data_IF_110616478714
#
_entry.id   IF_110616478714
#
_cell.length_a   1.000
_cell.length_b   1.000
_cell.length_c   1.000
_cell.angle_alpha   90.00
_cell.angle_beta   90.00
_cell.angle_gamma   90.00
#
_symmetry.space_group_name_H-M   'P 1'
#
loop_
_entity.id
_entity.type
_entity.pdbx_description
1 polymer ?
#
# COMPACT_ATOMS: atom_id res chain seq x y z
N UNK A 1 -63.43 -30.58 -47.17
CA UNK A 1 -63.11 -31.41 -46.25
C UNK A 1 -62.45 -31.02 -45.14
N UNK A 2 -62.37 -30.52 -43.80
CA UNK A 2 -61.25 -29.95 -42.96
C UNK A 2 -59.70 -30.39 -43.09
N UNK A 3 -58.82 -29.77 -42.89
CA UNK A 3 -58.59 -28.94 -41.67
C UNK A 3 -57.05 -28.80 -41.67
N UNK A 4 -56.70 -27.55 -41.32
CA UNK A 4 -56.02 -27.13 -40.16
C UNK A 4 -54.17 -26.83 -40.37
N UNK A 5 -53.83 -26.27 -40.30
CA UNK A 5 -52.05 -25.47 -39.91
C UNK A 5 -51.13 -26.61 -39.34
N UNK A 6 -50.33 -26.67 -39.97
CA UNK A 6 -49.14 -27.33 -38.45
C UNK A 6 -47.84 -26.88 -39.13
N UNK A 7 -47.65 -25.29 -39.00
CA UNK A 7 -46.00 -24.65 -38.81
C UNK A 7 -45.51 -25.77 -37.77
N UNK A 8 -44.55 -26.12 -38.53
CA UNK A 8 -43.25 -26.75 -37.47
C UNK A 8 -41.31 -25.97 -37.86
N UNK A 9 -41.76 -25.10 -37.33
CA UNK A 9 -40.52 -24.33 -37.00
C UNK A 9 -39.88 -25.35 -36.24
N UNK A 10 -38.32 -25.45 -36.47
CA UNK A 10 -36.95 -25.57 -36.00
C UNK A 10 -36.13 -26.01 -36.81
N UNK A 11 -35.10 -25.54 -36.93
CA UNK A 11 -34.45 -24.51 -36.43
C UNK A 11 -33.02 -24.97 -37.20
N UNK A 12 -32.50 -23.82 -38.10
CA UNK A 12 -31.20 -23.84 -38.40
C UNK A 12 -30.20 -22.65 -37.61
N UNK A 13 -29.68 -23.21 -36.53
CA UNK A 13 -28.78 -22.36 -35.70
C UNK A 13 -27.69 -22.18 -36.69
N UNK A 14 -27.32 -21.42 -37.31
CA UNK A 14 -26.29 -21.07 -38.28
C UNK A 14 -25.41 -20.42 -36.61
N UNK A 15 -24.41 -21.03 -36.08
CA UNK A 15 -24.17 -20.86 -34.72
C UNK A 15 -22.93 -19.71 -35.58
N UNK A 16 -23.12 -18.73 -35.51
CA UNK A 16 -22.42 -17.49 -36.15
C UNK A 16 -21.99 -17.38 -34.44
N UNK A 17 -20.41 -18.28 -34.58
CA UNK A 17 -19.51 -18.07 -33.53
C UNK A 17 -18.92 -16.64 -34.04
N UNK A 18 -19.27 -15.66 -33.47
CA UNK A 18 -19.68 -14.31 -33.10
C UNK A 18 -18.00 -14.72 -32.53
N UNK A 19 -16.66 -14.78 -32.61
CA UNK A 19 -15.30 -13.96 -32.20
C UNK A 19 -16.25 -12.73 -31.74
N UNK A 20 -16.64 -12.60 -30.51
CA UNK A 20 -16.02 -11.24 -29.67
C UNK A 20 -14.86 -12.18 -29.10
N UNK A 21 -13.94 -11.47 -30.11
CA UNK A 21 -12.82 -10.57 -29.60
C UNK A 21 -13.14 -9.82 -28.75
N UNK A 22 -13.65 -10.63 -26.94
CA UNK A 22 -13.45 -9.35 -26.39
C UNK A 22 -12.34 -8.57 -26.68
N UNK A 23 -12.06 -7.78 -26.89
CA UNK A 23 -10.90 -6.55 -26.60
C UNK A 23 -10.49 -6.36 -26.01
N UNK A 24 -9.45 -7.36 -25.60
CA UNK A 24 -8.94 -7.31 -24.17
C UNK A 24 -8.15 -5.82 -23.96
N UNK A 25 -8.96 -5.14 -23.33
CA UNK A 25 -8.59 -4.08 -22.63
C UNK A 25 -7.75 -3.79 -22.27
N UNK A 26 -6.01 -3.23 -23.04
CA UNK A 26 -4.89 -2.40 -22.17
C UNK A 26 -5.22 -2.39 -20.64
N UNK A 27 -5.49 -2.99 -19.84
CA UNK A 27 -5.67 -2.82 -18.97
C UNK A 27 -4.26 -2.40 -17.35
N UNK A 28 -3.25 -2.86 -18.17
CA UNK A 28 -2.13 -3.08 -17.03
C UNK A 28 -1.30 -1.72 -16.94
N UNK A 29 -1.27 -0.86 -18.77
CA UNK A 29 -0.49 0.34 -18.26
C UNK A 29 -1.24 1.74 -17.35
N UNK A 30 -2.38 1.69 -17.15
CA UNK A 30 -2.82 2.51 -16.14
C UNK A 30 -2.27 2.66 -14.71
N UNK A 31 -2.10 1.87 -14.32
CA UNK A 31 -0.85 1.31 -13.11
C UNK A 31 0.55 1.77 -13.26
N UNK A 32 1.07 1.14 -14.74
CA UNK A 32 2.32 2.07 -14.43
C UNK A 32 2.49 3.40 -14.31
N UNK A 33 1.18 4.39 -14.42
CA UNK A 33 1.68 5.70 -14.35
C UNK A 33 1.46 6.60 -12.97
N UNK A 34 1.84 5.63 -11.87
CA UNK A 34 1.60 6.29 -10.61
C UNK A 34 2.04 5.26 -9.32
N UNK A 35 2.84 6.19 -8.89
CA UNK A 35 3.67 5.60 -7.70
C UNK A 35 3.57 6.34 -6.69
N UNK A 36 4.57 6.21 -5.74
CA UNK A 36 5.31 7.31 -4.69
C UNK A 36 6.43 7.20 -4.13
N UNK A 37 7.25 8.18 -4.05
CA UNK A 37 8.46 8.65 -3.30
C UNK A 37 8.38 9.04 -2.01
N UNK A 38 9.37 8.23 -1.52
CA UNK A 38 9.70 8.49 0.26
C UNK A 38 11.10 8.83 0.03
N UNK A 39 10.95 10.01 1.32
CA UNK A 39 12.22 10.60 1.48
C UNK A 39 12.54 11.09 3.00
N UNK A 40 13.55 11.30 3.43
CA UNK A 40 13.61 11.73 5.08
C UNK A 40 14.72 10.71 5.88
N UNK A 41 13.86 10.67 7.49
CA UNK A 41 14.38 10.25 8.68
C UNK A 41 14.86 8.97 7.91
N UNK A 42 16.24 8.38 8.15
CA UNK A 42 16.75 6.55 8.14
C UNK A 42 17.21 6.48 9.26
N UNK A 43 16.84 7.36 10.36
CA UNK A 43 17.59 7.26 11.83
C UNK A 43 16.62 7.96 13.04
N UNK A 44 16.61 6.84 14.00
CA UNK A 44 16.68 7.88 15.74
C UNK A 44 17.91 7.52 16.29
N UNK A 45 18.51 8.58 16.73
CA UNK A 45 19.42 8.75 17.49
C UNK A 45 19.18 8.96 18.81
N UNK A 46 19.85 8.26 19.49
CA UNK A 46 18.80 7.97 21.33
C UNK A 46 19.24 9.42 21.60
N UNK A 47 18.36 10.30 22.28
CA UNK A 47 18.21 11.17 23.29
C UNK A 47 18.79 12.63 22.30
N UNK A 48 18.74 11.84 20.74
CA UNK A 48 18.83 13.65 20.06
C UNK A 48 17.62 13.48 19.29
N UNK A 49 17.06 12.49 18.60
CA UNK A 49 15.87 12.34 17.65
C UNK A 49 14.69 12.48 18.22
N UNK A 50 14.12 13.53 18.23
CA UNK A 50 12.53 13.72 18.97
C UNK A 50 11.70 13.76 18.07
N UNK A 51 11.30 13.61 16.43
CA UNK A 51 10.54 13.23 15.63
C UNK A 51 11.34 12.63 14.52
N UNK A 52 10.67 11.81 13.75
CA UNK A 52 10.81 11.04 12.36
C UNK A 52 9.80 11.89 11.47
N UNK A 53 10.71 12.35 10.32
CA UNK A 53 9.92 13.03 9.27
C UNK A 53 10.09 11.93 7.74
N UNK A 54 8.80 11.70 7.20
CA UNK A 54 9.43 11.02 6.08
C UNK A 54 8.15 12.04 5.41
N UNK A 55 8.46 12.68 3.74
CA UNK A 55 8.33 13.46 3.03
C UNK A 55 7.96 12.55 1.74
N UNK A 56 6.54 12.98 1.66
CA UNK A 56 6.17 11.83 0.79
C UNK A 56 5.63 12.54 -0.98
N UNK A 57 5.65 12.04 -2.05
CA UNK A 57 6.02 12.68 -3.47
C UNK A 57 5.05 11.92 -4.17
N UNK A 58 3.68 12.11 -4.96
CA UNK A 58 2.85 11.52 -5.64
C UNK A 58 2.96 11.58 -6.87
N UNK A 59 3.50 10.24 -7.58
CA UNK A 59 4.09 10.62 -8.82
C UNK A 59 2.91 9.87 -9.93
N UNK A 60 1.83 10.40 -9.72
CA UNK A 60 0.83 10.50 -10.83
C UNK A 60 0.64 11.02 -11.90
N UNK A 61 -0.09 10.84 -12.75
CA UNK A 61 -0.58 10.92 -14.15
C UNK A 61 -2.26 11.49 -14.35
N UNK A 62 -2.74 12.22 -15.21
CA UNK A 62 -4.25 12.44 -15.44
C UNK A 62 -5.23 11.42 -15.32
N UNK A 63 -4.61 10.12 -16.06
CA UNK A 63 -4.78 8.72 -15.71
C UNK A 63 -5.09 7.90 -15.03
N UNK A 64 -4.48 7.88 -13.72
CA UNK A 64 -3.97 7.07 -13.09
C UNK A 64 -3.87 8.16 -11.33
N UNK A 65 -4.75 8.04 -11.06
CA UNK A 65 -4.82 9.24 -9.28
C UNK A 65 -4.87 8.54 -8.44
N UNK A 66 -3.52 9.03 -7.50
CA UNK A 66 -3.74 8.46 -6.33
C UNK A 66 -4.92 8.95 -5.38
N UNK A 67 -5.66 7.63 -4.82
CA UNK A 67 -6.20 7.99 -3.80
C UNK A 67 -5.94 8.69 -1.89
N UNK A 68 -5.23 7.60 -1.60
CA UNK A 68 -4.55 7.60 -0.21
C UNK A 68 -3.36 6.12 -0.06
N UNK A 69 -2.39 6.33 0.39
CA UNK A 69 -1.44 5.38 0.68
C UNK A 69 -1.74 5.14 1.82
N UNK A 70 -1.89 4.01 2.08
CA UNK A 70 -1.79 3.22 3.35
C UNK A 70 -0.59 2.77 4.03
N UNK A 71 -0.51 3.06 4.85
CA UNK A 71 0.89 2.59 5.58
C UNK A 71 0.51 1.60 6.94
N UNK A 72 1.56 0.70 7.23
CA UNK A 72 1.67 0.19 8.66
C UNK A 72 3.05 0.18 9.06
N UNK A 73 3.35 0.04 10.33
CA UNK A 73 4.80 0.19 10.96
C UNK A 73 4.51 -1.09 12.47
N UNK A 74 6.16 -1.41 11.93
CA UNK A 74 6.89 -2.62 13.10
C UNK A 74 7.76 -1.96 13.45
N UNK A 75 7.84 -2.61 14.70
CA UNK A 75 9.17 -2.49 15.60
C UNK A 75 9.82 -4.08 15.88
N UNK A 76 11.14 -4.15 15.09
CA UNK A 76 11.60 -5.30 14.83
C UNK A 76 12.62 -4.68 15.87
N UNK A 77 12.73 -5.94 16.94
CA UNK A 77 14.06 -5.90 17.82
C UNK A 77 14.42 -7.39 17.89
N UNK A 78 15.79 -7.57 18.42
CA UNK A 78 16.71 -8.61 18.41
C UNK A 78 15.53 -9.69 19.88
N UNK A 79 15.32 -9.20 20.38
CA UNK A 79 14.15 -9.95 21.49
C UNK A 79 12.77 -10.09 20.42
N UNK A 80 12.50 -10.14 19.34
CA UNK A 80 11.22 -10.40 19.11
C UNK A 80 10.81 -8.78 18.31
N UNK A 81 9.75 -9.32 17.66
CA UNK A 81 9.10 -8.04 16.48
C UNK A 81 7.51 -7.97 17.30
N UNK A 82 6.89 -5.94 17.04
CA UNK A 82 6.06 -6.18 17.99
C UNK A 82 5.14 -6.62 16.95
N UNK A 83 3.48 -6.39 16.97
CA UNK A 83 2.85 -6.51 16.10
C UNK A 83 2.37 -5.49 15.49
N UNK A 84 1.91 -5.87 13.78
CA UNK A 84 2.02 -4.87 12.86
C UNK A 84 0.53 -3.92 12.93
N UNK A 85 0.75 -2.79 13.13
CA UNK A 85 -0.14 -1.40 13.07
C UNK A 85 -0.11 -0.52 12.31
N UNK A 86 -1.46 -0.65 11.06
CA UNK A 86 -2.20 -0.06 10.94
C UNK A 86 -1.69 1.54 10.62
N UNK A 87 -1.31 2.97 10.14
CA UNK A 87 -1.15 4.01 10.05
C UNK A 87 -2.60 4.78 9.58
N UNK A 88 -2.70 5.78 10.20
CA UNK A 88 -3.63 6.72 9.39
C UNK A 88 -3.15 6.83 8.36
N UNK A 89 -4.49 7.14 7.24
CA UNK A 89 -4.10 7.28 5.60
C UNK A 89 -3.75 8.22 5.22
N UNK A 90 -2.54 8.25 4.55
CA UNK A 90 -1.93 10.03 4.03
C UNK A 90 -2.72 9.66 2.36
N UNK A 91 -3.61 11.20 2.34
CA UNK A 91 -4.26 11.75 1.43
C UNK A 91 -3.82 12.83 0.67
N UNK A 92 -2.56 12.91 0.96
CA UNK A 92 -1.62 14.09 -0.31
C UNK A 92 -0.63 14.28 0.18
N UNK A 93 0.18 14.38 -0.68
CA UNK A 93 1.85 14.89 -0.66
C UNK A 93 2.22 15.71 0.76
N UNK A 94 3.11 15.33 1.07
CA UNK A 94 3.70 16.50 1.86
C UNK A 94 4.68 15.53 3.15
N UNK A 95 4.71 16.36 4.14
CA UNK A 95 5.53 15.55 5.44
C UNK A 95 4.54 15.04 6.27
N UNK A 96 5.27 13.82 6.73
CA UNK A 96 4.26 13.17 7.97
C UNK A 96 5.54 12.73 8.63
N UNK A 97 4.77 13.66 10.11
CA UNK A 97 5.88 13.46 11.15
C UNK A 97 5.43 12.27 12.10
N UNK A 98 6.22 11.66 12.37
CA UNK A 98 6.17 10.60 13.69
C UNK A 98 6.95 10.79 14.97
N UNK A 99 6.50 10.97 16.09
CA UNK A 99 6.49 11.47 17.20
C UNK A 99 7.27 10.21 18.27
N UNK A 100 7.85 10.40 19.32
CA UNK A 100 8.23 9.16 19.92
C UNK A 100 7.63 8.26 20.64
N UNK A 101 6.02 9.26 20.87
CA UNK A 101 5.12 8.50 21.22
C UNK A 101 4.58 7.37 20.23
N UNK A 102 3.94 8.42 19.05
CA UNK A 102 3.81 7.22 17.79
C UNK A 102 4.31 6.05 17.40
N UNK A 103 6.05 6.32 17.69
CA UNK A 103 7.19 4.95 17.56
C UNK A 103 7.17 4.49 18.48
N UNK A 104 6.59 4.37 19.51
CA UNK A 104 6.62 3.25 20.63
C UNK A 104 5.47 2.89 20.79
N UNK A 105 4.25 3.84 21.24
CA UNK A 105 2.67 3.62 21.66
C UNK A 105 2.17 2.34 21.09
N UNK A 106 1.37 1.25 21.01
CA UNK A 106 0.60 0.52 20.37
C UNK A 106 1.70 -1.00 19.52
N UNK A 107 3.08 -0.18 19.99
CA UNK A 107 4.38 -1.45 19.46
C UNK A 107 4.83 -2.20 19.92
N UNK A 108 3.86 -2.89 21.30
CA UNK A 108 4.56 -4.09 21.92
C UNK A 108 5.13 -4.78 21.57
N UNK A 109 6.55 -5.59 22.05
CA UNK A 109 7.16 -6.53 21.87
C UNK A 109 7.11 -7.27 23.01
N UNK A 110 6.87 -8.47 22.92
CA UNK A 110 6.43 -9.05 23.66
C UNK A 110 5.11 -9.05 25.11
N UNK A 111 4.03 -8.14 24.45
CA UNK A 111 3.29 -7.68 25.49
C UNK A 111 3.73 -6.19 26.36
N UNK A 112 5.06 -5.94 26.03
CA UNK A 112 5.46 -4.90 26.53
C UNK A 112 5.46 -3.23 25.71
N UNK A 113 5.27 -2.81 26.23
CA UNK A 113 5.78 -1.11 25.19
C UNK A 113 6.80 -0.98 25.71
N UNK A 114 7.81 -0.57 24.59
CA UNK A 114 9.32 -0.57 25.24
C UNK A 114 9.40 1.23 24.79
N UNK A 115 10.58 1.53 25.53
CA UNK A 115 11.00 2.51 25.47
C UNK A 115 12.75 3.07 24.77
N UNK A 116 13.00 4.24 24.59
CA UNK A 116 14.37 4.42 24.11
C UNK A 116 15.73 3.48 25.02
N UNK A 117 15.65 3.76 26.27
CA UNK A 117 16.25 2.68 26.94
C UNK A 117 15.90 1.08 26.88
N UNK A 118 15.61 0.33 26.07
CA UNK A 118 14.88 -0.77 25.90
C UNK A 118 15.61 -1.62 24.52
N UNK A 119 15.93 -0.43 23.78
CA UNK A 119 16.62 -0.35 22.66
C UNK A 119 18.00 -0.71 22.28
N UNK A 120 18.13 -1.74 21.30
CA UNK A 120 19.66 -2.23 20.96
C UNK A 120 19.76 -1.03 19.38
N UNK A 121 21.12 -0.83 19.16
CA UNK A 121 21.54 -0.34 17.85
C UNK A 121 21.55 -1.53 17.20
N UNK A 122 20.61 -1.31 16.08
CA UNK A 122 20.16 -2.45 15.17
C UNK A 122 19.22 -2.81 15.03
N UNK A 123 18.16 -2.63 16.02
CA UNK A 123 16.83 -2.40 16.30
C UNK A 123 16.00 -1.33 15.31
N UNK A 124 14.77 -1.95 14.50
CA UNK A 124 14.93 -0.66 13.53
C UNK A 124 12.96 -0.85 13.47
N UNK A 125 12.22 0.17 13.23
CA UNK A 125 10.85 0.57 13.02
C UNK A 125 10.93 0.15 11.26
N UNK A 126 10.06 -0.31 10.75
CA UNK A 126 10.18 -1.37 9.60
C UNK A 126 8.69 -0.62 9.01
N UNK A 127 8.49 -0.07 8.09
CA UNK A 127 7.62 1.31 7.35
C UNK A 127 7.13 0.18 6.33
N UNK A 128 5.61 -0.14 5.90
CA UNK A 128 5.24 -1.07 4.55
C UNK A 128 3.91 0.17 3.88
N UNK A 129 4.27 0.61 2.83
CA UNK A 129 3.37 1.29 1.90
C UNK A 129 2.49 0.96 1.10
N UNK A 130 1.26 1.28 0.88
CA UNK A 130 0.95 0.70 -0.12
C UNK A 130 0.03 1.73 -0.88
N UNK A 131 -0.01 2.27 -2.44
CA UNK A 131 -0.52 2.41 -2.95
C UNK A 131 -2.32 2.54 -3.19
N UNK A 132 -3.54 3.62 -2.81
CA UNK A 132 -4.87 2.86 -3.17
C UNK A 132 -4.90 4.11 -4.29
N UNK A 133 -5.59 3.26 -5.60
CA UNK A 133 -5.77 4.62 -6.51
C UNK A 133 -7.46 4.62 -6.81
N UNK A 134 -7.70 5.79 -7.37
CA UNK A 134 -9.11 5.96 -7.03
C UNK A 134 -10.09 5.51 -7.89
N UNK A 135 -9.34 4.77 -9.02
CA UNK A 135 -9.60 3.29 -9.76
C UNK A 135 -10.44 2.27 -8.63
N UNK A 136 -10.26 2.16 -7.47
CA UNK A 136 -10.32 1.26 -6.60
C UNK A 136 -9.22 0.34 -6.45
N UNK A 137 -8.28 0.19 -7.57
CA UNK A 137 -6.58 -0.77 -7.90
C UNK A 137 -5.93 -0.34 -6.53
N UNK A 138 -5.23 -1.21 -5.87
CA UNK A 138 -4.17 -1.29 -5.06
C UNK A 138 -2.85 -1.64 -4.96
N UNK A 139 -2.15 -0.99 -5.36
CA UNK A 139 -0.49 -1.16 -5.91
C UNK A 139 0.51 -1.13 -4.49
N UNK A 140 1.39 -1.82 -4.77
CA UNK A 140 2.61 -1.73 -4.07
C UNK A 140 3.66 -0.38 -4.82
N UNK A 141 4.18 0.10 -4.31
CA UNK A 141 5.10 1.25 -4.95
C UNK A 141 6.38 0.49 -5.54
N UNK A 142 6.91 0.49 -6.60
CA UNK A 142 7.69 0.12 -7.63
C UNK A 142 9.22 0.99 -7.03
N UNK A 143 9.06 1.94 -6.33
CA UNK A 143 10.25 3.17 -6.15
C UNK A 143 10.58 3.08 -4.90
N UNK A 144 9.20 3.46 -3.92
CA UNK A 144 9.29 3.51 -2.31
C UNK A 144 9.67 1.67 -2.12
N UNK A 145 10.89 1.40 -1.85
CA UNK A 145 11.64 0.45 -1.07
C UNK A 145 10.70 0.48 0.32
N UNK A 146 10.06 -0.93 1.11
CA UNK A 146 10.19 -0.73 2.49
C UNK A 146 11.05 0.30 3.41
N UNK A 147 10.44 1.00 3.77
CA UNK A 147 11.09 2.47 4.48
C UNK A 147 11.59 1.95 5.94
N UNK A 148 12.80 1.64 6.64
CA UNK A 148 13.48 1.38 7.82
C UNK A 148 14.36 2.78 8.23
N UNK A 149 13.91 2.59 9.39
CA UNK A 149 14.81 3.74 10.50
C UNK A 149 15.50 2.77 11.61
N UNK A 150 16.31 3.19 11.46
CA UNK A 150 17.68 2.58 12.40
C UNK A 150 17.79 2.88 13.45
N UNK A 151 17.38 2.24 14.95
CA UNK A 151 18.12 2.56 16.33
C UNK A 151 19.16 2.97 16.59
N UNK A 152 19.74 4.00 16.96
CA UNK A 152 21.32 4.09 16.95
C UNK A 152 21.73 5.15 18.25
N UNK A 153 22.78 4.73 18.81
CA UNK A 153 23.40 5.51 20.17
C UNK A 153 24.54 6.56 19.38
N UNK A 154 24.58 7.93 20.24
CA UNK A 154 25.51 8.65 19.62
C UNK A 154 27.10 7.81 19.50
#
# INVERSE_FOLDING_TARGET
MKNIYKFSLLGLIVLVSSCFLEEETFSDNLSEAADIRIDGSDSYIKGETQDVTLDFEFLESSSAKISEIKGTIQLSTSNGNSDVVDLDPITSEGEVVFGQQELFNDLPVDGAVLTEDDLNPGDQWLFNFTIVMEDGRVLKSRISNAWNIDFAIP
#
